data_IF_147422144172
#
_entry.id   IF_147422144172
#
_cell.length_a   1.000
_cell.length_b   1.000
_cell.length_c   1.000
_cell.angle_alpha   90.00
_cell.angle_beta   90.00
_cell.angle_gamma   90.00
#
_symmetry.space_group_name_H-M   'P 1'
#
loop_
_entity.id
_entity.type
_entity.pdbx_description
1 polymer ?
#
# COMPACT_ATOMS: atom_id res chain seq x y z
N UNK A 1 -1.44 -18.17 20.07
CA UNK A 1 -2.40 -18.60 18.78
C UNK A 1 -2.24 -18.11 18.00
N UNK A 2 -1.67 -18.55 17.14
CA UNK A 2 -1.60 -18.24 15.72
C UNK A 2 -2.43 -18.18 14.92
N UNK A 3 -3.56 -17.51 14.82
CA UNK A 3 -4.69 -17.60 13.68
C UNK A 3 -4.28 -16.74 12.50
N UNK A 4 -3.33 -17.33 11.32
CA UNK A 4 -3.33 -17.15 10.47
C UNK A 4 -4.59 -17.70 9.45
N UNK A 5 -5.60 -16.65 8.97
CA UNK A 5 -6.58 -17.41 8.32
C UNK A 5 -5.74 -17.34 6.59
N UNK A 6 -6.48 -18.35 6.01
CA UNK A 6 -6.22 -18.24 4.53
C UNK A 6 -6.21 -16.90 3.69
N UNK A 7 -5.34 -16.21 3.21
CA UNK A 7 -5.14 -14.67 2.52
C UNK A 7 -6.63 -14.81 1.25
N UNK A 8 -7.27 -13.87 1.05
CA UNK A 8 -7.45 -14.01 -0.22
C UNK A 8 -6.66 -13.29 -1.52
N UNK A 9 -6.83 -13.84 -2.88
CA UNK A 9 -5.88 -13.19 -3.92
C UNK A 9 -5.75 -11.91 -4.04
N UNK A 10 -6.25 -11.42 -3.24
CA UNK A 10 -5.76 -9.56 -3.44
C UNK A 10 -4.67 -9.93 -2.48
N UNK A 11 -4.95 -9.96 -0.88
CA UNK A 11 -4.05 -9.67 -0.08
C UNK A 11 -2.58 -10.71 -0.54
N UNK A 12 -2.75 -12.07 -1.15
CA UNK A 12 -1.44 -12.28 -1.47
C UNK A 12 -0.71 -11.55 -2.05
N UNK A 13 -1.16 -11.35 -3.68
CA UNK A 13 -0.44 -10.16 -4.11
C UNK A 13 0.27 -8.75 -3.50
N UNK A 14 -1.17 -8.63 -2.66
CA UNK A 14 -0.77 -7.14 -1.85
C UNK A 14 0.81 -7.80 -1.02
N UNK A 15 0.70 -9.08 -0.33
CA UNK A 15 1.98 -9.14 0.02
C UNK A 15 2.78 -9.45 -0.17
N UNK A 16 3.16 -10.34 -1.52
CA UNK A 16 4.14 -10.00 -2.76
C UNK A 16 4.88 -8.74 -3.22
N UNK A 17 3.98 -7.85 -3.55
CA UNK A 17 4.02 -6.59 -4.02
C UNK A 17 5.22 -5.66 -2.83
N UNK A 18 4.65 -5.81 -1.43
CA UNK A 18 5.13 -5.55 -0.60
C UNK A 18 6.83 -6.16 -0.13
N UNK A 19 6.74 -7.19 -0.46
CA UNK A 19 7.89 -7.71 0.10
C UNK A 19 9.10 -7.69 -1.30
N UNK A 20 8.52 -7.51 -2.71
CA UNK A 20 9.44 -7.17 -3.10
C UNK A 20 9.87 -5.69 -3.42
N UNK A 21 8.81 -4.42 -2.99
CA UNK A 21 9.27 -3.59 -2.38
C UNK A 21 10.38 -3.48 -1.66
N UNK A 22 10.31 -3.88 -0.44
CA UNK A 22 11.48 -3.75 0.83
C UNK A 22 12.65 -4.83 0.33
N UNK A 23 12.30 -5.47 -0.30
CA UNK A 23 13.91 -6.11 -1.08
C UNK A 23 14.55 -5.10 -1.97
N UNK A 24 13.65 -4.60 -2.56
CA UNK A 24 14.55 -3.52 -3.69
C UNK A 24 15.53 -2.70 -2.73
N UNK A 25 15.23 -2.41 -1.43
CA UNK A 25 16.29 -1.39 -0.62
C UNK A 25 16.89 -2.41 0.26
N UNK A 26 18.42 -2.66 0.04
CA UNK A 26 19.47 -3.37 0.67
C UNK A 26 19.03 -2.62 2.42
N UNK A 27 19.22 -1.57 2.43
CA UNK A 27 19.06 -1.30 4.04
C UNK A 27 17.84 -2.03 4.90
N UNK A 28 16.77 -2.25 4.06
CA UNK A 28 15.63 -3.20 4.58
C UNK A 28 16.19 -4.06 4.76
N UNK A 29 15.40 -5.12 5.91
CA UNK A 29 15.72 -6.63 5.55
C UNK A 29 14.33 -7.28 6.56
N UNK A 30 13.53 -7.85 5.41
CA UNK A 30 12.11 -8.33 5.73
C UNK A 30 12.45 -9.59 6.38
N UNK A 31 11.78 -9.73 7.94
CA UNK A 31 11.62 -10.82 8.65
C UNK A 31 10.60 -11.83 8.43
N UNK A 32 9.01 -11.30 8.45
CA UNK A 32 8.17 -11.97 8.40
C UNK A 32 7.01 -10.98 8.07
N UNK A 33 6.03 -11.58 7.18
CA UNK A 33 4.75 -10.88 6.59
C UNK A 33 3.70 -11.74 7.33
N UNK A 34 2.23 -11.48 8.08
CA UNK A 34 1.75 -12.00 8.50
C UNK A 34 0.49 -11.39 8.14
N UNK A 35 -0.57 -12.52 7.41
CA UNK A 35 -1.72 -12.26 7.39
C UNK A 35 -2.82 -12.22 8.98
N UNK A 36 -3.57 -10.99 9.13
CA UNK A 36 -4.42 -10.66 10.35
C UNK A 36 -5.89 -11.25 10.09
N UNK A 37 -6.45 -11.48 10.79
CA UNK A 37 -7.97 -11.89 10.84
C UNK A 37 -8.27 -11.39 10.64
N UNK A 38 -9.87 -11.62 9.58
CA UNK A 38 -10.81 -10.47 9.02
C UNK A 38 -11.38 -9.18 10.11
N UNK A 39 -11.43 -9.79 11.59
CA UNK A 39 -11.83 -9.32 12.60
C UNK A 39 -10.84 -8.37 13.34
N UNK A 40 -9.51 -8.25 12.92
CA UNK A 40 -8.78 -7.34 12.49
C UNK A 40 -8.50 -5.96 12.16
N UNK A 41 -7.97 -4.78 12.94
CA UNK A 41 -8.24 -3.29 11.83
C UNK A 41 -7.27 -3.24 10.83
N UNK A 42 -6.88 -4.36 10.29
CA UNK A 42 -5.74 -4.43 9.64
C UNK A 42 -5.51 -5.59 8.90
N UNK A 43 -5.49 -5.50 7.77
CA UNK A 43 -5.43 -7.01 6.76
C UNK A 43 -3.92 -7.74 6.94
N UNK A 44 -2.90 -7.12 6.66
CA UNK A 44 -1.08 -7.65 6.46
C UNK A 44 -0.32 -7.13 7.78
N UNK A 45 0.46 -7.90 8.64
CA UNK A 45 1.49 -7.23 9.14
C UNK A 45 2.82 -7.45 8.87
N UNK A 46 3.99 -6.38 8.48
CA UNK A 46 5.29 -6.99 8.00
C UNK A 46 5.66 -6.42 9.48
N UNK A 47 7.08 -7.73 9.76
CA UNK A 47 8.00 -7.08 11.09
C UNK A 47 8.95 -6.88 10.01
N UNK A 48 10.20 -5.84 9.58
CA UNK A 48 11.53 -5.20 9.29
C UNK A 48 12.05 -5.10 9.90
N UNK A 49 13.42 -4.99 9.36
CA UNK A 49 14.33 -4.16 9.89
C UNK A 49 15.12 -3.67 9.22
N UNK A 50 15.40 -2.16 10.04
CA UNK A 50 15.88 -1.00 9.22
C UNK A 50 17.10 -0.82 9.92
N UNK A 51 18.23 -0.65 9.54
CA UNK A 51 19.70 -0.26 10.34
C UNK A 51 19.39 -0.94 11.60
N UNK A 52 19.59 -2.42 11.75
CA UNK A 52 19.32 -2.88 13.14
C UNK A 52 17.88 -2.96 13.88
N UNK A 53 17.47 -1.90 13.86
CA UNK A 53 15.79 -1.55 14.66
C UNK A 53 14.87 -2.55 13.69
N UNK A 54 13.55 -2.97 14.43
CA UNK A 54 12.87 -3.53 14.14
C UNK A 54 11.72 -2.21 13.96
N UNK A 55 11.18 -2.52 12.94
CA UNK A 55 9.51 -1.51 12.60
C UNK A 55 8.34 -2.22 12.05
N UNK A 56 7.74 -2.02 12.64
CA UNK A 56 6.09 -2.56 11.98
C UNK A 56 5.65 -2.21 10.66
N UNK A 57 5.39 -2.71 9.85
CA UNK A 57 4.22 -2.34 8.79
C UNK A 57 2.85 -2.77 8.84
N UNK A 58 1.96 -1.64 9.03
CA UNK A 58 0.42 -2.23 9.62
C UNK A 58 -0.12 -1.68 8.67
N UNK A 59 -0.48 -2.68 7.66
CA UNK A 59 -1.48 -2.89 5.75
C UNK A 59 -2.52 -3.13 5.73
N UNK A 60 -3.34 -2.33 5.22
CA UNK A 60 -5.26 -2.24 4.84
C UNK A 60 -4.82 -2.81 3.38
N UNK A 61 -5.53 -3.38 3.10
CA UNK A 61 -5.76 -3.58 1.64
C UNK A 61 -7.13 -3.20 1.18
N UNK A 62 -6.88 -2.41 -0.51
CA UNK A 62 -8.24 -2.44 -1.14
C UNK A 62 -8.73 -2.56 -1.83
N UNK A 63 -9.33 -2.46 -2.92
CA UNK A 63 -9.64 -2.95 -4.16
C UNK A 63 -9.06 -1.54 -5.39
N UNK A 64 -9.34 -0.93 -4.92
CA UNK A 64 -8.53 0.92 -5.39
C UNK A 64 -9.87 1.45 -5.91
N UNK A 65 -10.92 0.96 -5.24
CA UNK A 65 -12.24 1.81 -5.46
C UNK A 65 -12.35 2.95 -4.71
N UNK A 66 -12.84 4.27 -4.68
CA UNK A 66 -12.87 5.12 -3.74
C UNK A 66 -12.99 5.26 -2.25
N UNK A 67 -14.32 4.26 -1.64
CA UNK A 67 -15.16 3.93 -0.94
C UNK A 67 -14.06 2.74 -0.09
N UNK A 68 -13.58 1.85 -1.17
CA UNK A 68 -12.41 0.92 -0.21
C UNK A 68 -11.35 1.83 0.38
N UNK A 69 -10.69 2.93 -0.62
CA UNK A 69 -9.64 3.24 -0.28
C UNK A 69 -10.17 3.99 0.97
N UNK A 70 -11.10 4.48 1.36
CA UNK A 70 -11.64 5.62 2.44
C UNK A 70 -11.55 4.60 3.34
N UNK A 71 -12.33 3.51 3.29
CA UNK A 71 -12.95 2.41 4.56
C UNK A 71 -11.71 2.13 5.28
N UNK A 72 -10.21 1.61 4.26
CA UNK A 72 -8.94 1.37 4.51
C UNK A 72 -8.18 2.24 5.05
N UNK A 73 -8.34 3.67 5.09
CA UNK A 73 -7.56 4.63 5.43
C UNK A 73 -8.10 4.73 7.01
N UNK A 74 -9.43 4.86 7.10
CA UNK A 74 -9.92 4.73 8.77
C UNK A 74 -9.62 3.64 9.42
N UNK A 75 -9.88 2.57 8.75
CA UNK A 75 -8.59 1.02 9.82
C UNK A 75 -7.45 1.54 9.61
N UNK A 76 -6.64 2.18 9.26
CA UNK A 76 -5.19 2.52 9.56
C UNK A 76 -5.01 3.59 10.87
N UNK A 77 -5.56 4.17 10.50
CA UNK A 77 -5.82 5.44 11.30
C UNK A 77 -6.18 4.92 13.01
N UNK A 78 -6.91 4.11 13.48
CA UNK A 78 -7.87 3.64 14.24
C UNK A 78 -6.86 2.61 14.60
N UNK A 79 -5.68 2.05 14.12
CA UNK A 79 -4.90 1.24 14.27
C UNK A 79 -3.94 1.34 14.91
N UNK A 80 -3.08 2.60 14.05
CA UNK A 80 -2.30 3.81 14.78
C UNK A 80 -2.13 4.42 16.01
N UNK A 81 -3.35 4.89 16.03
CA UNK A 81 -3.72 5.28 17.33
C UNK A 81 -3.57 4.46 18.44
N UNK A 82 -4.12 2.74 18.69
CA UNK A 82 -3.53 2.15 19.51
C UNK A 82 -2.14 1.30 19.66
N UNK A 83 -1.26 1.81 19.01
CA UNK A 83 0.22 1.50 18.74
C UNK A 83 0.79 2.60 19.18
N UNK A 84 1.84 2.75 20.64
CA UNK A 84 2.61 3.56 20.77
C UNK A 84 4.25 2.98 19.96
N UNK A 85 4.48 3.85 19.03
CA UNK A 85 5.69 3.81 18.54
C UNK A 85 6.17 2.96 17.31
N UNK A 86 6.27 2.88 16.45
CA UNK A 86 7.35 2.26 15.34
C UNK A 86 6.24 1.14 14.53
N UNK A 87 5.06 1.81 14.67
CA UNK A 87 4.28 1.30 13.47
C UNK A 87 3.94 2.49 12.09
N UNK A 88 4.15 1.90 11.15
CA UNK A 88 4.21 2.77 10.01
C UNK A 88 2.81 1.60 9.24
N UNK A 89 1.37 3.07 9.12
CA UNK A 89 0.59 2.47 8.50
C UNK A 89 0.79 2.51 6.60
N UNK A 90 0.48 1.65 6.26
CA UNK A 90 0.72 0.90 4.61
C UNK A 90 -0.83 0.95 4.51
N UNK A 91 -1.19 1.41 2.90
CA UNK A 91 -2.39 1.38 2.22
C UNK A 91 -1.47 0.71 1.35
N UNK A 92 -2.28 -0.79 0.19
CA UNK A 92 -2.16 -1.39 -0.80
C UNK A 92 -3.56 -1.43 -1.39
N UNK A 93 -3.33 -1.04 -2.51
CA UNK A 93 -4.15 -1.04 -3.80
C UNK A 93 -3.45 -1.87 -4.97
N UNK A 94 -4.94 -2.55 -5.94
CA UNK A 94 -4.67 -2.76 -7.41
C UNK A 94 -3.80 -1.40 -8.01
N UNK A 95 -4.79 -0.26 -7.85
CA UNK A 95 -4.32 1.07 -8.57
C UNK A 95 -4.64 2.24 -7.50
N UNK A 96 -3.71 3.40 -7.67
CA UNK A 96 -3.99 4.28 -6.46
C UNK A 96 -4.49 5.91 -7.27
N UNK A 97 -5.06 6.57 -7.22
CA UNK A 97 -5.75 7.59 -8.16
C UNK A 97 -4.61 8.79 -7.49
N UNK A 98 -4.26 9.82 -7.77
CA UNK A 98 -3.76 10.96 -7.78
C UNK A 98 -4.33 11.66 -6.68
N UNK A 99 -5.90 11.39 -6.41
CA UNK A 99 -6.10 12.00 -5.14
C UNK A 99 -6.19 11.25 -4.17
N UNK A 100 -6.10 9.73 -4.28
CA UNK A 100 -5.77 9.16 -2.87
C UNK A 100 -4.42 8.71 -2.82
N UNK A 101 -3.60 9.63 -3.79
CA UNK A 101 -2.47 9.45 -2.94
C UNK A 101 -1.88 10.60 -2.39
N UNK A 102 -2.53 11.66 -2.73
CA UNK A 102 -2.85 12.82 -1.80
C UNK A 102 -3.44 12.65 -0.40
N UNK A 103 -4.28 11.88 -0.40
CA UNK A 103 -5.31 11.40 0.99
C UNK A 103 -3.92 10.74 1.49
N UNK A 104 -3.75 9.89 1.14
CA UNK A 104 -2.20 9.06 1.92
C UNK A 104 -1.09 9.93 2.42
N UNK A 105 -0.96 10.93 1.66
CA UNK A 105 -0.07 11.92 2.15
C UNK A 105 -0.51 12.83 3.01
N UNK A 106 -1.74 13.29 3.01
CA UNK A 106 -1.98 14.31 4.14
C UNK A 106 -2.52 13.59 5.31
N UNK A 107 -2.77 12.10 5.78
CA UNK A 107 -2.93 11.32 6.52
C UNK A 107 -1.34 10.76 7.18
N UNK A 108 -0.12 11.10 6.53
CA UNK A 108 0.69 10.14 6.59
C UNK A 108 0.82 8.73 6.39
N UNK A 109 0.10 8.01 5.69
CA UNK A 109 0.31 6.74 5.11
C UNK A 109 1.03 6.29 4.26
N UNK A 110 2.06 5.73 4.48
CA UNK A 110 2.74 4.67 3.51
C UNK A 110 1.94 4.30 1.90
N UNK A 111 2.09 4.53 0.69
CA UNK A 111 1.03 3.47 -0.19
C UNK A 111 2.04 2.20 -0.85
N UNK A 112 1.61 1.86 -1.42
CA UNK A 112 1.96 1.43 -2.99
C UNK A 112 0.61 0.33 -3.81
N UNK A 113 0.91 0.37 -5.04
CA UNK A 113 -0.06 -0.14 -5.80
C UNK A 113 0.81 -0.92 -6.65
N UNK A 114 -0.38 -2.42 -6.96
CA UNK A 114 0.04 -3.43 -7.70
C UNK A 114 0.71 -2.83 -9.17
N UNK A 115 0.42 -1.66 -9.75
CA UNK A 115 1.18 -1.31 -10.74
C UNK A 115 2.50 -0.86 -10.88
N UNK A 116 2.74 -1.07 -10.03
CA UNK A 116 4.46 -0.62 -9.13
C UNK A 116 4.78 1.39 -8.53
N UNK A 117 3.49 1.68 -8.48
CA UNK A 117 3.83 3.02 -7.60
C UNK A 117 4.18 2.83 -6.13
N UNK A 118 4.73 3.57 -5.51
CA UNK A 118 5.18 3.75 -4.13
C UNK A 118 5.42 4.81 -3.50
N UNK A 119 5.46 5.17 -2.48
CA UNK A 119 5.55 5.65 -1.54
C UNK A 119 5.77 5.48 0.02
N UNK A 120 6.98 4.59 0.54
CA UNK A 120 7.07 4.92 1.75
C UNK A 120 8.09 5.28 2.52
N UNK A 121 7.75 5.85 3.79
CA UNK A 121 8.79 6.32 4.94
C UNK A 121 8.75 5.27 6.19
N UNK A 122 10.26 4.83 6.27
CA UNK A 122 10.42 3.88 7.25
C UNK A 122 11.86 4.61 8.05
N UNK A 123 11.56 5.26 9.31
CA UNK A 123 12.46 5.75 10.14
C UNK A 123 13.54 6.97 8.83
N UNK A 124 14.17 6.50 8.56
CA UNK A 124 15.51 7.41 7.99
C UNK A 124 15.33 7.49 6.08
N UNK A 125 14.30 5.90 6.06
CA UNK A 125 14.43 5.25 4.43
C UNK A 125 13.14 6.22 4.05
N UNK A 126 13.35 6.45 2.66
CA UNK A 126 12.40 6.63 2.02
C UNK A 126 12.58 6.34 0.53
N UNK A 127 11.22 5.14 0.16
CA UNK A 127 10.93 5.21 -0.79
C UNK A 127 10.22 5.82 -1.57
N UNK A 128 10.54 6.10 -2.77
CA UNK A 128 9.48 6.35 -3.63
C UNK A 128 9.65 5.40 -5.35
N UNK A 129 8.37 5.21 -5.64
CA UNK A 129 8.70 4.80 -6.77
C UNK A 129 6.81 5.23 -7.86
N UNK A 130 7.40 5.40 -9.16
CA UNK A 130 6.69 5.75 -10.06
C UNK A 130 6.15 5.01 -11.18
N UNK A 131 5.60 4.11 -11.61
CA UNK A 131 5.43 3.67 -12.74
C UNK A 131 5.36 4.35 -13.47
N UNK A 132 6.05 4.31 -14.52
CA UNK A 132 5.73 4.91 -16.46
C UNK A 132 4.85 3.87 -16.88
N UNK A 133 3.32 4.11 -16.48
CA UNK A 133 2.62 3.46 -17.41
C UNK A 133 2.87 3.47 -18.64
N UNK A 134 2.68 2.04 -19.89
CA UNK A 134 1.77 2.53 -20.47
C UNK A 134 1.00 2.81 -20.53
N UNK A 135 0.76 4.49 -21.42
CA UNK A 135 -0.51 4.96 -21.80
C UNK A 135 -0.73 4.38 -22.55
N UNK A 136 -2.51 3.52 -22.21
CA UNK A 136 -3.39 3.21 -23.67
C UNK A 136 -3.29 4.56 -24.03
N UNK A 137 -3.03 3.95 -25.62
CA UNK A 137 -3.24 5.19 -26.44
C UNK A 137 -4.24 5.97 -25.71
N UNK A 138 -4.31 7.59 -25.99
CA UNK A 138 -5.12 8.23 -26.02
C UNK A 138 -6.21 8.25 -27.07
N UNK A 139 -7.31 7.74 -27.00
CA UNK A 139 -8.19 7.11 -27.60
C UNK A 139 -8.51 8.89 -28.45
N UNK A 140 -7.95 8.84 -29.47
CA UNK A 140 -7.71 9.85 -30.71
C UNK A 140 -9.50 10.23 -30.55
N UNK A 141 -10.45 10.77 -29.85
CA UNK A 141 -11.64 11.25 -30.59
C UNK A 141 -11.03 12.17 -31.66
N UNK A 142 -11.47 11.50 -32.93
CA UNK A 142 -11.38 12.19 -33.99
C UNK A 142 -13.11 12.98 -34.10
N UNK A 143 -13.15 13.94 -33.70
CA UNK A 143 -14.40 15.19 -34.07
C UNK A 143 -14.46 15.51 -35.63
N UNK A 144 -15.60 14.27 -36.37
CA UNK A 144 -15.98 14.88 -37.85
C UNK A 144 -16.64 15.70 -37.68
N UNK A 145 -15.83 16.89 -38.01
CA UNK A 145 -16.96 17.97 -38.55
C UNK A 145 -17.10 17.83 -39.59
N UNK A 146 -18.67 17.75 -39.99
CA UNK A 146 -19.00 17.98 -41.16
C UNK A 146 -19.04 19.35 -41.60
N UNK A 147 -18.73 19.30 -42.91
CA UNK A 147 -19.20 21.01 -43.39
C UNK A 147 -20.82 21.02 -44.43
N UNK A 148 -20.92 22.04 -44.38
CA UNK A 148 -22.65 22.74 -44.86
C UNK A 148 -22.92 21.13 -45.83
#
# INVERSE_FOLDING_TARGET
MKSTRVPNEMESRAAEALDALLHSVSSIKTRDIKFQPAHRKTDILADINVFGKNHKLVCSVADGQPDGVKKALDKLRTSADSKKGDATPVLITSHLSAQDRAMCEERRVGFLDLEGNARLVVDEIFIGKRSVGSAAPAHHRSATSLPA
#
